data_IF_636625656559
#
_entry.id   IF_636625656559
#
_cell.length_a   1.000
_cell.length_b   1.000
_cell.length_c   1.000
_cell.angle_alpha   90.00
_cell.angle_beta   90.00
_cell.angle_gamma   90.00
#
_symmetry.space_group_name_H-M   'P 1'
#
loop_
_entity.id
_entity.type
_entity.pdbx_description
1 polymer ?
#
# COMPACT_ATOMS: atom_id res chain seq x y z
N UNK A 1 16.32 -2.92 -9.56
CA UNK A 1 15.92 -1.64 -10.75
C UNK A 1 14.52 -2.25 -11.43
N UNK A 2 13.44 -1.88 -11.40
CA UNK A 2 12.47 -2.08 -12.05
C UNK A 2 12.45 -1.91 -13.63
N UNK A 3 11.95 -3.23 -13.96
CA UNK A 3 11.93 -3.24 -15.23
C UNK A 3 10.31 -2.72 -16.05
N UNK A 4 10.92 -1.53 -16.97
CA UNK A 4 9.12 -0.81 -16.65
C UNK A 4 8.33 -1.72 -17.89
N UNK A 5 8.89 -3.30 -17.80
CA UNK A 5 7.85 -4.28 -18.93
C UNK A 5 6.84 -4.51 -17.29
N UNK A 6 7.55 -4.20 -16.37
CA UNK A 6 6.50 -5.12 -15.60
C UNK A 6 5.93 -4.63 -14.54
N UNK A 7 5.40 -2.77 -15.25
CA UNK A 7 4.55 -2.35 -14.32
C UNK A 7 3.19 -3.11 -14.38
N UNK A 8 2.68 -2.88 -13.60
CA UNK A 8 0.89 -3.91 -13.88
C UNK A 8 0.38 -3.00 -14.25
N UNK A 9 0.22 -2.10 -15.20
CA UNK A 9 -0.64 -0.86 -16.16
C UNK A 9 -0.52 -2.21 -17.20
N UNK A 10 0.66 -3.06 -17.69
CA UNK A 10 0.90 -3.72 -18.92
C UNK A 10 0.86 -5.27 -18.33
N UNK A 11 0.03 -5.82 -17.54
CA UNK A 11 -0.15 -6.90 -17.06
C UNK A 11 -1.17 -7.94 -18.37
N UNK A 12 -0.49 -8.53 -18.92
CA UNK A 12 -1.27 -9.52 -20.20
C UNK A 12 -1.54 -8.59 -21.03
N UNK A 13 -1.15 -8.02 -21.39
CA UNK A 13 -1.01 -7.63 -22.98
C UNK A 13 0.54 -8.31 -23.67
N UNK A 14 0.30 -8.32 -25.10
CA UNK A 14 1.48 -8.77 -25.70
C UNK A 14 2.67 -8.04 -25.42
N UNK A 15 3.62 -8.89 -25.80
CA UNK A 15 5.25 -8.14 -26.29
C UNK A 15 5.34 -6.82 -26.64
N UNK A 16 4.62 -7.23 -28.08
CA UNK A 16 4.51 -6.08 -28.79
C UNK A 16 3.74 -4.86 -28.60
N UNK A 17 2.20 -4.88 -28.25
CA UNK A 17 1.66 -3.78 -27.40
C UNK A 17 2.37 -3.59 -26.07
N UNK A 18 2.98 -3.59 -25.27
CA UNK A 18 4.03 -3.27 -24.15
C UNK A 18 5.01 -2.48 -24.60
N UNK A 19 6.04 -3.23 -25.76
CA UNK A 19 7.04 -2.12 -26.41
C UNK A 19 6.39 -0.85 -27.26
N UNK A 20 4.81 -0.78 -27.62
CA UNK A 20 4.25 0.23 -28.60
C UNK A 20 4.32 1.38 -27.11
N UNK A 21 3.53 0.87 -26.12
CA UNK A 21 3.19 1.60 -25.03
C UNK A 21 4.42 2.14 -24.52
N UNK A 22 5.55 1.36 -24.29
CA UNK A 22 6.68 2.02 -22.96
C UNK A 22 7.14 2.94 -23.90
N UNK A 23 7.30 3.02 -25.28
CA UNK A 23 8.22 3.65 -26.20
C UNK A 23 7.41 5.46 -26.55
N UNK A 24 5.75 5.16 -25.87
CA UNK A 24 5.01 6.78 -25.45
C UNK A 24 5.73 7.14 -23.78
N UNK A 25 6.16 6.23 -23.70
CA UNK A 25 6.87 6.48 -21.71
C UNK A 25 7.85 7.80 -21.96
N UNK A 26 7.64 8.95 -21.46
CA UNK A 26 8.29 10.26 -20.91
C UNK A 26 9.49 9.70 -20.56
N UNK A 27 11.03 10.41 -20.34
CA UNK A 27 11.85 10.25 -20.18
C UNK A 27 11.66 9.96 -18.41
N UNK A 28 12.12 9.14 -17.42
CA UNK A 28 12.16 9.29 -16.15
C UNK A 28 12.97 10.27 -15.22
N UNK A 29 12.89 10.65 -14.18
CA UNK A 29 13.49 11.63 -13.75
C UNK A 29 14.44 11.38 -12.46
N UNK A 30 14.96 12.04 -11.92
CA UNK A 30 16.38 11.50 -11.21
C UNK A 30 15.83 12.20 -9.71
N UNK A 31 15.90 12.08 -8.76
CA UNK A 31 15.49 12.43 -7.67
C UNK A 31 17.07 12.64 -6.47
N UNK A 32 17.48 13.43 -5.76
CA UNK A 32 18.69 13.08 -5.22
C UNK A 32 17.81 12.69 -3.66
N UNK A 33 18.98 11.60 -2.70
CA UNK A 33 17.96 11.66 -1.49
C UNK A 33 17.71 13.02 -0.75
N UNK A 34 16.89 13.10 0.15
CA UNK A 34 15.59 14.05 0.73
C UNK A 34 15.15 15.63 -0.61
N UNK A 35 15.47 14.83 -1.71
CA UNK A 35 14.58 16.01 -2.43
C UNK A 35 12.87 16.08 -2.66
N UNK A 36 12.35 16.51 -2.37
CA UNK A 36 10.54 16.89 -2.54
C UNK A 36 10.38 15.92 -4.34
N UNK A 37 9.72 14.75 -4.22
CA UNK A 37 9.75 13.63 -5.55
C UNK A 37 8.03 14.71 -5.90
N UNK A 38 7.49 14.89 -5.28
CA UNK A 38 5.73 14.89 -5.12
C UNK A 38 5.43 15.91 -3.99
N UNK A 39 4.85 17.16 -4.57
CA UNK A 39 4.47 18.13 -3.34
C UNK A 39 2.60 18.16 -3.20
N UNK A 40 2.34 17.76 -1.96
CA UNK A 40 0.54 18.11 -1.67
C UNK A 40 0.26 19.61 -2.51
N UNK A 41 1.28 20.81 -2.61
CA UNK A 41 0.47 21.85 -2.92
C UNK A 41 1.14 22.25 -4.26
N UNK A 42 1.56 21.40 -5.31
CA UNK A 42 2.40 21.04 -6.39
C UNK A 42 1.33 20.40 -7.17
N UNK A 43 0.00 20.61 -7.62
CA UNK A 43 -0.18 19.23 -8.29
C UNK A 43 -0.09 18.74 -9.65
N UNK A 44 0.48 18.00 -10.05
CA UNK A 44 0.64 17.73 -11.27
C UNK A 44 0.22 16.65 -12.40
N UNK A 45 -1.22 16.35 -11.70
CA UNK A 45 -1.51 15.36 -12.00
C UNK A 45 -1.21 14.30 -12.79
N UNK A 46 -0.34 13.76 -12.61
CA UNK A 46 0.50 12.68 -12.67
C UNK A 46 0.65 11.18 -11.76
N UNK A 47 0.81 9.75 -12.22
CA UNK A 47 1.07 8.84 -11.76
C UNK A 47 2.06 8.41 -12.10
N UNK A 48 3.11 8.71 -10.61
CA UNK A 48 4.81 8.24 -10.20
C UNK A 48 4.71 6.53 -10.17
N UNK A 49 5.84 6.17 -10.94
CA UNK A 49 6.54 4.72 -10.68
C UNK A 49 7.87 4.88 -10.06
N UNK A 50 8.10 4.13 -9.44
CA UNK A 50 9.32 4.36 -8.26
C UNK A 50 9.98 3.29 -9.22
N UNK A 51 10.96 3.77 -10.44
CA UNK A 51 11.72 2.91 -11.04
C UNK A 51 13.29 2.07 -10.34
N UNK A 52 13.57 2.67 -9.53
CA UNK A 52 15.34 2.86 -8.68
C UNK A 52 15.06 3.36 -7.68
N UNK A 53 15.46 2.90 -6.43
CA UNK A 53 15.62 3.58 -5.12
C UNK A 53 14.49 3.26 -4.02
N UNK A 54 14.34 4.18 -3.56
CA UNK A 54 13.04 4.67 -2.16
C UNK A 54 12.85 5.98 -1.76
N UNK A 55 11.89 5.87 -1.68
CA UNK A 55 10.48 7.11 -1.35
C UNK A 55 9.74 6.97 -0.18
N UNK A 56 9.64 7.85 0.71
CA UNK A 56 8.29 8.18 1.95
C UNK A 56 7.19 9.40 1.35
N UNK A 57 6.30 8.65 2.12
CA UNK A 57 5.18 9.61 2.29
C UNK A 57 4.99 10.41 3.56
N UNK A 58 4.77 11.89 3.57
CA UNK A 58 4.25 12.63 4.90
C UNK A 58 3.29 12.91 4.38
N UNK A 59 2.38 13.26 5.57
CA UNK A 59 1.62 13.80 5.79
C UNK A 59 1.48 15.52 5.83
N UNK A 60 0.54 16.19 5.02
CA UNK A 60 1.02 18.25 4.98
C UNK A 60 0.48 18.47 6.25
N UNK A 61 0.10 18.14 7.32
CA UNK A 61 -0.65 18.55 8.29
C UNK A 61 0.19 19.03 9.37
N UNK A 62 1.55 19.43 9.11
CA UNK A 62 2.91 20.45 9.57
C UNK A 62 3.43 19.50 10.47
N UNK A 63 3.01 18.49 10.53
CA UNK A 63 4.33 17.51 11.77
C UNK A 63 4.93 16.45 10.75
N UNK A 64 4.56 16.32 9.50
CA UNK A 64 5.25 14.95 8.86
C UNK A 64 4.89 13.84 9.41
N UNK A 65 3.95 13.76 9.61
CA UNK A 65 3.61 11.87 10.08
C UNK A 65 3.84 11.28 8.64
N UNK A 66 5.00 10.32 8.95
CA UNK A 66 5.02 9.29 8.39
C UNK A 66 3.84 8.48 7.86
N UNK A 67 3.63 8.59 6.60
CA UNK A 67 1.99 7.69 6.18
C UNK A 67 2.93 6.43 5.55
N UNK A 68 3.55 6.30 4.85
CA UNK A 68 3.71 5.05 3.42
C UNK A 68 5.53 5.15 3.03
N UNK A 69 6.05 3.81 2.69
CA UNK A 69 7.31 3.87 2.15
C UNK A 69 6.46 3.24 0.95
N UNK A 70 7.51 4.13 -0.45
CA UNK A 70 8.10 3.47 -1.88
C UNK A 70 9.51 2.87 -1.98
N UNK A 71 8.73 1.70 -2.53
CA UNK A 71 10.19 0.74 -3.04
C UNK A 71 10.47 0.80 -4.82
N UNK A 72 11.34 0.38 -5.87
CA UNK A 72 10.90 0.12 -6.63
C UNK A 72 9.53 -1.22 -7.03
N UNK A 73 9.53 -0.75 -7.86
CA UNK A 73 8.23 -1.54 -8.70
C UNK A 73 6.69 -0.43 -7.79
N UNK A 74 7.11 0.24 -7.01
CA UNK A 74 5.16 0.81 -6.14
C UNK A 74 5.33 1.80 -7.22
N UNK A 75 3.95 2.49 -7.14
CA UNK A 75 3.57 3.90 -7.64
C UNK A 75 2.71 4.28 -6.24
N UNK A 76 2.58 5.94 -6.54
CA UNK A 76 2.18 6.98 -6.11
C UNK A 76 1.31 7.87 -7.21
N UNK A 77 0.05 8.38 -6.41
CA UNK A 77 -0.58 9.37 -6.78
C UNK A 77 -1.87 8.64 -8.40
N UNK A 78 -2.31 7.65 -7.83
CA UNK A 78 -2.98 6.63 -8.60
C UNK A 78 -4.43 6.79 -8.01
N UNK A 79 -4.88 7.27 -7.36
CA UNK A 79 -5.95 8.18 -6.00
C UNK A 79 -6.58 9.48 -6.89
N UNK A 80 -5.60 10.09 -6.94
CA UNK A 80 -5.49 11.83 -7.68
C UNK A 80 -5.77 12.43 -9.16
N UNK A 81 -5.39 10.89 -9.75
CA UNK A 81 -5.11 11.30 -11.36
C UNK A 81 -6.62 11.56 -11.74
N UNK A 82 -7.52 11.09 -11.79
CA UNK A 82 -8.65 10.62 -12.49
C UNK A 82 -10.07 11.47 -11.49
N UNK A 83 -9.44 12.19 -10.20
CA UNK A 83 -10.27 12.48 -9.11
C UNK A 83 -10.61 13.76 -8.83
N UNK A 84 -11.73 14.41 -8.55
CA UNK A 84 -12.09 15.81 -8.84
C UNK A 84 -11.44 16.31 -7.85
N UNK A 85 -10.92 16.24 -6.99
CA UNK A 85 -9.87 16.87 -5.80
C UNK A 85 -8.52 17.29 -6.77
N UNK A 86 -8.18 18.29 -6.77
CA UNK A 86 -6.99 18.71 -7.31
C UNK A 86 -5.59 19.23 -6.22
N UNK A 87 -5.68 18.33 -5.28
CA UNK A 87 -4.94 18.60 -4.61
C UNK A 87 -4.14 16.92 -3.57
N UNK A 88 -3.10 16.84 -3.83
CA UNK A 88 -2.19 15.71 -2.95
C UNK A 88 -2.45 15.75 -1.38
N UNK A 89 -2.94 14.46 -1.07
CA UNK A 89 -3.04 14.09 0.68
C UNK A 89 -1.74 13.77 1.21
N UNK A 90 -0.55 14.08 0.42
CA UNK A 90 1.01 13.47 1.44
C UNK A 90 2.13 14.40 0.34
N UNK A 91 3.06 14.57 0.66
CA UNK A 91 4.40 15.11 -0.16
C UNK A 91 4.78 13.62 0.35
N UNK A 92 5.60 13.72 -1.15
CA UNK A 92 6.50 12.08 -1.14
C UNK A 92 8.05 12.82 -1.59
N UNK A 93 8.75 12.32 -0.47
CA UNK A 93 10.30 12.68 -0.39
C UNK A 93 11.43 11.27 -0.75
N UNK A 94 12.33 11.84 -1.58
CA UNK A 94 13.52 10.62 -2.05
C UNK A 94 13.91 10.11 -0.14
N UNK A 95 14.01 9.15 -0.06
CA UNK A 95 14.73 8.33 0.78
C UNK A 95 16.33 8.17 0.69
N UNK A 96 16.33 7.37 -0.83
CA UNK A 96 17.91 7.02 -1.56
C UNK A 96 17.91 8.01 -2.49
N UNK A 97 18.64 8.48 -3.47
CA UNK A 97 18.70 8.71 -4.92
C UNK A 97 17.73 7.79 -5.58
N UNK A 98 17.03 8.13 -6.22
CA UNK A 98 15.60 7.89 -6.48
C UNK A 98 15.51 8.05 -7.87
N UNK A 99 14.85 7.36 -9.01
CA UNK A 99 14.34 7.57 -10.13
C UNK A 99 12.75 7.00 -10.73
N UNK A 100 12.00 7.85 -11.13
CA UNK A 100 10.60 7.98 -10.97
C UNK A 100 10.14 8.11 -12.62
N UNK A 101 9.16 7.48 -12.70
CA UNK A 101 8.94 7.54 -14.15
C UNK A 101 7.35 7.94 -13.50
N UNK A 102 6.87 9.30 -14.39
CA UNK A 102 5.85 10.00 -14.28
C UNK A 102 4.87 9.88 -15.87
N UNK A 103 3.73 9.41 -15.66
CA UNK A 103 2.77 9.22 -16.65
C UNK A 103 1.24 10.17 -16.63
N UNK A 104 1.20 11.46 -17.25
CA UNK A 104 0.11 11.96 -17.14
C UNK A 104 -1.53 11.72 -17.58
N UNK A 105 -2.48 12.35 -17.28
CA UNK A 105 -3.85 11.84 -17.18
C UNK A 105 -4.01 12.17 -18.63
N UNK A 106 -3.19 12.82 -19.55
CA UNK A 106 -3.31 12.38 -21.09
C UNK A 106 -3.30 11.04 -21.24
N UNK A 107 -2.01 11.02 -21.68
CA UNK A 107 -0.92 9.90 -21.92
C UNK A 107 -1.94 8.58 -21.05
N UNK A 108 -2.28 8.54 -19.96
CA UNK A 108 -2.98 7.14 -19.28
C UNK A 108 -4.42 7.06 -20.12
N UNK A 109 -5.45 7.96 -20.39
CA UNK A 109 -6.04 8.43 -20.88
C UNK A 109 -5.84 7.83 -22.54
N UNK A 110 -4.86 7.63 -22.96
CA UNK A 110 -4.65 7.45 -24.54
C UNK A 110 -4.65 6.09 -24.66
N UNK A 111 -3.75 5.59 -23.21
CA UNK A 111 -3.32 4.05 -23.50
C UNK A 111 -4.87 3.22 -23.04
N UNK A 112 -5.20 3.60 -22.13
CA UNK A 112 -6.76 3.11 -21.62
C UNK A 112 -7.96 3.15 -23.19
N UNK A 113 -7.90 4.08 -23.92
CA UNK A 113 -8.55 3.74 -24.82
C UNK A 113 -8.15 3.11 -26.13
N UNK A 114 -6.76 2.72 -26.70
CA UNK A 114 -6.14 2.28 -27.32
C UNK A 114 -6.14 0.88 -26.68
N UNK A 115 -5.71 0.77 -25.41
CA UNK A 115 -5.16 -1.03 -24.92
C UNK A 115 -6.37 -1.29 -23.94
N UNK A 116 -7.90 -1.54 -23.81
CA UNK A 116 -8.67 -1.43 -22.32
C UNK A 116 -8.18 -2.40 -21.39
N UNK A 117 -7.18 -3.09 -22.08
CA UNK A 117 -7.14 -3.88 -20.83
C UNK A 117 -6.26 -3.16 -19.58
N UNK A 118 -5.36 -2.73 -20.17
CA UNK A 118 -4.73 -1.43 -19.29
C UNK A 118 -5.37 -0.89 -18.27
N UNK A 119 -6.80 -0.22 -18.67
CA UNK A 119 -8.16 0.36 -17.78
C UNK A 119 -8.37 -0.40 -17.00
N UNK A 120 -8.40 -2.02 -17.35
CA UNK A 120 -8.78 -2.97 -16.54
C UNK A 120 -8.03 -3.42 -15.24
N UNK A 121 -6.45 -3.10 -15.58
CA UNK A 121 -5.39 -3.54 -14.76
C UNK A 121 -5.08 -2.46 -13.47
N UNK A 122 -5.57 -1.33 -14.05
CA UNK A 122 -5.63 0.33 -13.12
C UNK A 122 -6.60 -0.17 -12.60
N UNK A 123 -8.03 -0.47 -13.04
CA UNK A 123 -9.23 -0.70 -11.76
C UNK A 123 -8.98 -1.39 -10.73
N UNK A 124 -8.64 -2.82 -11.20
CA UNK A 124 -7.95 -4.18 -10.59
C UNK A 124 -7.01 -3.53 -9.30
N UNK A 125 -6.10 -2.62 -10.22
CA UNK A 125 -5.20 -2.26 -8.40
C UNK A 125 -6.11 -1.08 -7.43
N UNK A 126 -7.36 -0.46 -8.10
CA UNK A 126 -7.50 0.69 -7.14
C UNK A 126 -8.56 -0.29 -6.30
N UNK A 127 -9.17 -1.32 -6.97
CA UNK A 127 -9.75 -2.00 -6.17
C UNK A 127 -9.34 -2.81 -5.33
N UNK A 128 -8.46 -3.08 -5.14
CA UNK A 128 -7.36 -4.06 -4.47
C UNK A 128 -6.63 -2.90 -2.89
N UNK A 129 -6.72 -1.88 -3.89
CA UNK A 129 -6.29 -0.29 -2.69
C UNK A 129 -7.44 -0.40 -1.71
N UNK A 130 -8.43 -0.22 -2.18
CA UNK A 130 -10.13 0.38 -1.61
C UNK A 130 -10.27 -1.06 -0.77
N UNK A 131 -9.75 -2.22 -1.17
CA UNK A 131 -10.28 -3.69 -0.40
C UNK A 131 -9.00 -3.46 0.66
N UNK A 132 -7.95 -2.84 0.42
CA UNK A 132 -6.63 -3.22 1.99
C UNK A 132 -7.19 -1.95 2.75
N UNK A 133 -7.77 -0.66 1.97
CA UNK A 133 -8.14 0.49 3.17
C UNK A 133 -9.37 0.06 3.78
N UNK A 134 -10.70 -0.75 4.13
CA UNK A 134 -11.22 -1.39 4.38
C UNK A 134 -11.21 -1.98 5.51
N UNK A 135 -10.06 -2.95 4.74
CA UNK A 135 -9.39 -4.09 5.70
C UNK A 135 -8.85 -3.55 7.07
N UNK A 136 -7.57 -2.32 6.98
CA UNK A 136 -7.72 -1.46 7.75
C UNK A 136 -8.36 -0.64 8.79
N UNK A 137 -9.51 -0.17 8.02
CA UNK A 137 -10.75 0.73 9.11
C UNK A 137 -11.21 -0.08 9.47
N UNK A 138 -11.62 -1.45 9.39
CA UNK A 138 -12.50 -2.26 10.28
C UNK A 138 -11.75 -2.84 11.36
N UNK A 139 -10.21 -2.48 11.52
CA UNK A 139 -9.40 -2.78 12.45
C UNK A 139 -9.93 -1.73 13.50
N UNK A 140 -8.97 -0.82 12.76
CA UNK A 140 -9.26 1.01 13.73
C UNK A 140 -10.35 0.56 14.12
N UNK A 141 -11.80 0.42 13.60
CA UNK A 141 -13.31 0.68 14.45
C UNK A 141 -13.34 -0.32 15.52
N UNK A 142 -12.76 -1.28 15.69
CA UNK A 142 -12.69 -1.84 17.00
C UNK A 142 -12.64 -0.92 18.36
N UNK A 143 -13.63 -1.08 19.40
CA UNK A 143 -14.08 -0.42 20.42
C UNK A 143 -12.74 -1.23 21.70
N UNK A 144 -11.62 -1.90 21.73
CA UNK A 144 -10.91 -2.40 22.48
C UNK A 144 -9.73 -2.81 21.81
N UNK A 145 -8.65 -3.07 22.43
CA UNK A 145 -7.17 -3.53 22.09
C UNK A 145 -7.23 -5.01 20.82
N UNK A 146 -8.64 -5.91 22.24
CA UNK A 146 -8.20 -7.44 21.94
C UNK A 146 -8.81 -7.12 20.83
N UNK A 147 -10.39 -6.94 20.23
CA UNK A 147 -10.91 -6.87 19.19
C UNK A 147 -10.17 -6.32 18.09
N UNK A 148 -9.09 -5.60 18.38
CA UNK A 148 -8.58 -4.77 17.58
C UNK A 148 -7.30 -5.95 16.92
N UNK A 149 -6.64 -6.52 17.42
CA UNK A 149 -5.78 -7.74 17.61
C UNK A 149 -6.46 -8.83 16.83
N UNK A 150 -7.70 -9.36 17.59
CA UNK A 150 -8.31 -10.67 17.05
C UNK A 150 -8.89 -10.51 15.77
N UNK A 151 -9.66 -9.16 15.65
CA UNK A 151 -9.98 -8.90 13.95
C UNK A 151 -8.45 -8.96 12.78
N UNK A 152 -7.45 -8.22 13.10
CA UNK A 152 -6.32 -8.61 12.82
C UNK A 152 -5.99 -9.57 12.32
N UNK A 153 -5.77 -10.53 13.33
CA UNK A 153 -5.57 -11.84 13.05
C UNK A 153 -6.13 -13.06 11.94
N UNK A 154 -7.59 -12.66 12.31
CA UNK A 154 -8.46 -13.34 11.21
C UNK A 154 -8.39 -12.92 10.02
N UNK A 155 -8.30 -11.76 9.89
CA UNK A 155 -7.97 -11.26 8.30
C UNK A 155 -6.55 -11.49 7.41
N UNK A 156 -5.72 -12.14 8.55
CA UNK A 156 -4.35 -12.70 7.41
C UNK A 156 -4.69 -14.61 8.10
N UNK A 157 -5.01 -14.91 8.56
CA UNK A 157 -5.32 -16.47 8.70
C UNK A 157 -5.22 -17.22 7.63
N UNK A 158 -4.51 -18.33 7.49
CA UNK A 158 -4.55 -19.37 6.00
C UNK A 158 -6.24 -20.15 6.17
N UNK A 159 -6.09 -21.01 5.74
CA UNK A 159 -7.16 -21.96 5.63
C UNK A 159 -7.26 -22.86 7.15
N UNK A 160 -6.25 -23.33 7.83
CA UNK A 160 -6.30 -23.78 8.62
C UNK A 160 -6.49 -22.67 10.15
N UNK A 161 -6.63 -21.29 10.24
CA UNK A 161 -6.75 -20.14 11.36
C UNK A 161 -5.34 -19.77 11.52
N UNK A 162 -4.63 -20.36 10.72
CA UNK A 162 -2.77 -19.87 11.03
C UNK A 162 -2.53 -18.37 10.59
N UNK A 163 -2.11 -17.58 11.56
CA UNK A 163 -1.78 -15.90 11.22
C UNK A 163 -0.41 -16.27 11.38
N UNK A 164 0.57 -15.57 10.59
CA UNK A 164 2.03 -15.41 10.24
C UNK A 164 2.25 -13.84 11.37
N UNK A 165 2.71 -13.99 12.15
CA UNK A 165 3.30 -12.97 12.66
C UNK A 165 3.98 -12.08 11.85
N UNK A 166 4.30 -10.71 11.45
CA UNK A 166 5.43 -10.16 11.62
C UNK A 166 6.67 -10.43 13.09
N UNK A 167 7.74 -10.73 12.47
CA UNK A 167 8.77 -11.00 13.11
C UNK A 167 8.96 -9.55 13.69
N UNK A 168 8.70 -8.37 13.50
CA UNK A 168 8.84 -7.14 13.71
C UNK A 168 7.05 -6.27 14.48
N UNK A 169 7.10 -6.84 16.11
CA UNK A 169 5.89 -6.35 16.73
C UNK A 169 5.98 -5.23 17.10
N UNK A 170 6.90 -4.11 16.42
CA UNK A 170 6.86 -2.56 16.59
C UNK A 170 6.33 -2.09 15.22
N UNK A 171 6.41 -2.92 14.21
CA UNK A 171 5.73 -2.78 13.05
C UNK A 171 4.22 -3.00 13.31
N UNK A 172 4.30 -4.17 13.78
CA UNK A 172 2.58 -4.68 13.85
C UNK A 172 1.95 -3.73 14.94
N UNK A 173 2.65 -3.43 15.70
CA UNK A 173 2.12 -1.97 16.92
C UNK A 173 1.74 -0.96 16.25
N UNK A 174 2.49 -0.31 15.55
CA UNK A 174 2.49 0.90 14.51
C UNK A 174 1.10 0.49 13.80
N UNK A 175 0.65 -0.87 13.32
CA UNK A 175 -0.26 -1.34 11.81
C UNK A 175 -1.46 -0.98 12.63
N UNK A 176 -1.55 -1.81 14.21
CA UNK A 176 -2.91 -1.79 14.69
C UNK A 176 -3.17 -0.34 15.40
N UNK A 177 -2.21 0.58 15.44
CA UNK A 177 -2.49 1.30 16.02
C UNK A 177 -2.73 1.65 17.64
N UNK A 178 -1.70 0.55 18.52
CA UNK A 178 -2.03 0.16 19.66
C UNK A 178 -0.15 0.45 20.28
N UNK A 179 -0.01 0.82 21.45
CA UNK A 179 0.94 0.82 21.96
C UNK A 179 1.88 -0.39 22.43
N UNK A 180 3.22 -0.99 21.65
CA UNK A 180 3.90 -1.84 22.12
C UNK A 180 3.40 -2.98 23.49
N UNK A 181 3.32 -1.95 24.32
CA UNK A 181 3.02 -3.02 25.77
C UNK A 181 1.26 -3.35 25.73
N UNK A 182 0.93 -2.28 25.47
CA UNK A 182 -0.44 -3.05 25.23
C UNK A 182 -0.91 -4.19 24.33
N UNK A 183 0.30 -4.33 23.15
CA UNK A 183 0.08 -5.41 22.32
C UNK A 183 0.49 -6.78 22.73
N UNK A 184 1.50 -6.79 23.13
CA UNK A 184 2.06 -7.90 24.21
C UNK A 184 1.14 -8.04 25.21
N UNK A 185 0.25 -6.93 26.11
CA UNK A 185 -0.48 -7.62 27.10
C UNK A 185 -1.78 -8.22 26.58
N UNK A 186 -2.44 -7.67 25.41
CA UNK A 186 -3.30 -8.11 24.65
C UNK A 186 -3.20 -9.38 24.20
N UNK A 187 -2.00 -9.75 23.60
CA UNK A 187 -1.56 -11.17 22.94
C UNK A 187 -1.69 -12.38 24.07
N UNK A 188 -0.62 -11.62 25.38
CA UNK A 188 -0.93 -12.46 26.28
C UNK A 188 -2.18 -12.53 27.09
N UNK A 189 -3.22 -11.85 27.14
CA UNK A 189 -4.75 -11.93 27.64
C UNK A 189 -5.40 -13.35 26.55
N UNK A 190 -5.11 -12.82 25.78
CA UNK A 190 -5.86 -13.76 24.44
C UNK A 190 -5.55 -14.75 24.51
N UNK A 191 -4.29 -15.58 24.90
CA UNK A 191 -3.82 -16.35 24.54
C UNK A 191 -4.53 -16.94 26.36
N UNK A 192 -4.29 -16.76 27.44
CA UNK A 192 -4.62 -16.99 29.04
C UNK A 192 -6.42 -17.25 28.31
N UNK A 193 -7.13 -16.19 27.62
CA UNK A 193 -8.10 -16.74 27.78
C UNK A 193 -8.71 -17.84 26.37
N UNK A 194 -7.74 -18.51 25.78
CA UNK A 194 -7.75 -19.69 25.26
C UNK A 194 -8.65 -19.42 23.39
N UNK A 195 -8.76 -17.68 23.75
CA UNK A 195 -8.83 -17.33 22.34
C UNK A 195 -7.35 -17.30 20.90
N UNK A 196 -6.67 -17.33 21.44
CA UNK A 196 -5.58 -17.84 20.38
C UNK A 196 -4.67 -18.66 21.02
N UNK A 197 -3.98 -19.40 20.36
CA UNK A 197 -2.50 -20.33 20.74
C UNK A 197 -1.38 -19.84 20.39
N UNK A 198 -0.33 -19.14 20.28
CA UNK A 198 1.08 -18.82 20.18
C UNK A 198 2.06 -20.00 19.92
N UNK A 199 2.59 -20.76 18.46
CA UNK A 199 3.39 -21.86 18.83
C UNK A 199 4.82 -20.82 17.50
N UNK A 200 5.52 -20.69 18.04
CA UNK A 200 6.66 -19.99 17.44
C UNK A 200 6.56 -18.65 16.70
N UNK A 201 6.31 -19.04 15.49
CA UNK A 201 6.17 -17.36 14.10
C UNK A 201 4.65 -17.38 14.34
N UNK A 202 3.78 -18.75 14.62
CA UNK A 202 2.27 -18.35 14.43
C UNK A 202 1.20 -17.88 15.65
N UNK A 203 0.52 -17.45 15.15
CA UNK A 203 -1.19 -17.45 15.83
C UNK A 203 -1.85 -17.91 15.17
N UNK A 204 -2.47 -19.21 16.08
CA UNK A 204 -3.54 -19.83 15.33
C UNK A 204 -5.05 -19.19 16.41
N UNK A 205 -6.17 -18.42 15.66
CA UNK A 205 -7.24 -18.28 16.40
C UNK A 205 -7.91 -19.35 16.31
N UNK A 206 -8.30 -19.48 17.86
CA UNK A 206 -9.44 -20.18 18.46
C UNK A 206 -10.96 -19.54 18.03
N UNK A 207 -11.43 -20.45 17.10
CA UNK A 207 -12.75 -19.58 17.10
C UNK A 207 -13.77 -20.41 18.01
N UNK A 208 -14.48 -19.81 18.83
CA UNK A 208 -15.04 -20.25 19.82
C UNK A 208 -16.69 -19.94 18.75
N UNK A 209 -17.21 -20.34 17.98
CA UNK A 209 -18.25 -20.49 17.64
C UNK A 209 -19.37 -21.11 18.23
N UNK A 210 -20.02 -20.08 19.80
CA UNK A 210 -21.18 -20.92 19.82
C UNK A 210 -21.92 -20.08 19.55
N UNK A 211 -22.69 -20.79 18.61
CA UNK A 211 -23.90 -20.54 17.39
C UNK A 211 -24.83 -20.09 18.58
N UNK A 212 -25.50 -19.17 18.39
CA UNK A 212 -26.84 -18.56 18.87
C UNK A 212 -27.65 -18.35 17.26
#
# INVERSE_FOLDING_TARGET
>A
MLNVEDLFLLDGLTECERKIIISDFPASVNFKKGEVIYSADKFSNSLGFICSGKAFAVTNNGQGVFMKSFESGTCFGAAAIFGSGKKYVSTVIAKTDTTVLFINEELLNKIFLNYPKTAVNYISFLSDKVRFLNKKLSVLSCSNAEDTVLKYLSSVTDGENCALIPKNMTLLSKMLGIGRATLYRTLDNLETSGRILRENNKIKVINNEKNY
#
